data_IF_918398819809
#
_entry.id   IF_918398819809
#
_cell.length_a   1.000
_cell.length_b   1.000
_cell.length_c   1.000
_cell.angle_alpha   90.00
_cell.angle_beta   90.00
_cell.angle_gamma   90.00
#
_symmetry.space_group_name_H-M   'P 1'
#
loop_
_entity.id
_entity.type
_entity.pdbx_description
1 polymer ?
#
# COMPACT_ATOMS: atom_id res chain seq x y z
N UNK A 1 -39.87 -21.09 -17.54
CA UNK A 1 -39.10 -21.38 -17.15
C UNK A 1 -37.90 -20.60 -18.39
N UNK A 2 -37.42 -19.33 -17.11
CA UNK A 2 -36.47 -18.07 -17.77
C UNK A 2 -35.44 -18.91 -17.38
N UNK A 3 -34.55 -19.18 -18.74
CA UNK A 3 -32.89 -19.77 -18.86
C UNK A 3 -32.65 -18.55 -17.55
N UNK A 4 -31.85 -19.19 -16.35
CA UNK A 4 -30.99 -18.27 -15.95
C UNK A 4 -29.52 -17.66 -16.83
N UNK A 5 -29.83 -16.68 -17.50
CA UNK A 5 -28.75 -16.03 -17.94
C UNK A 5 -27.50 -15.64 -17.02
N UNK A 6 -26.24 -16.21 -16.79
CA UNK A 6 -24.69 -16.14 -16.11
C UNK A 6 -24.73 -14.65 -16.17
N UNK A 7 -24.82 -13.97 -14.95
CA UNK A 7 -24.31 -13.11 -15.45
C UNK A 7 -23.14 -12.66 -15.31
N UNK A 8 -22.82 -11.93 -16.38
CA UNK A 8 -21.45 -11.23 -16.74
C UNK A 8 -20.89 -11.04 -15.84
N UNK A 9 -20.44 -11.60 -14.47
CA UNK A 9 -19.87 -11.56 -13.49
C UNK A 9 -18.28 -10.79 -13.32
N UNK A 10 -18.02 -9.61 -13.02
CA UNK A 10 -16.92 -9.22 -13.02
C UNK A 10 -15.08 -10.06 -12.74
N UNK A 11 -16.01 -10.89 -11.81
CA UNK A 11 -14.53 -12.49 -11.71
C UNK A 11 -14.58 -13.27 -13.16
N UNK A 12 -15.27 -13.61 -13.72
CA UNK A 12 -15.67 -14.56 -15.00
C UNK A 12 -15.14 -13.65 -16.57
N UNK A 13 -14.47 -12.27 -16.06
CA UNK A 13 -14.21 -11.62 -17.08
C UNK A 13 -12.28 -12.19 -17.06
N UNK A 14 -11.68 -12.33 -15.66
CA UNK A 14 -10.61 -12.34 -15.13
C UNK A 14 -10.13 -14.19 -15.97
N UNK A 15 -11.05 -14.87 -15.45
CA UNK A 15 -11.06 -16.52 -15.86
C UNK A 15 -11.44 -16.82 -17.15
N UNK A 16 -12.05 -16.11 -18.48
CA UNK A 16 -12.18 -15.96 -19.59
C UNK A 16 -11.10 -15.49 -20.20
N UNK A 17 -10.74 -14.35 -20.06
CA UNK A 17 -9.33 -13.88 -20.80
C UNK A 17 -8.19 -15.02 -20.40
N UNK A 18 -8.20 -15.40 -18.97
CA UNK A 18 -7.06 -16.50 -18.71
C UNK A 18 -7.26 -17.99 -19.92
N UNK A 19 -8.41 -18.03 -20.24
CA UNK A 19 -8.53 -19.50 -21.22
C UNK A 19 -8.59 -18.77 -22.44
N UNK A 20 -8.90 -18.03 -23.00
CA UNK A 20 -8.71 -16.99 -24.09
C UNK A 20 -6.92 -17.38 -25.32
N UNK A 21 -6.04 -16.96 -23.70
CA UNK A 21 -5.26 -16.38 -23.87
C UNK A 21 -3.83 -17.61 -23.97
N UNK A 22 -4.81 -18.78 -23.27
CA UNK A 22 -4.00 -20.53 -23.14
C UNK A 22 -4.44 -20.96 -24.34
N UNK A 23 -5.62 -20.63 -25.43
CA UNK A 23 -6.40 -21.11 -25.99
C UNK A 23 -5.32 -20.52 -27.12
N UNK A 24 -5.44 -19.32 -27.54
CA UNK A 24 -4.46 -18.41 -28.63
C UNK A 24 -2.92 -18.80 -28.82
N UNK A 25 -2.17 -19.54 -27.42
CA UNK A 25 -0.65 -19.95 -27.37
C UNK A 25 -0.99 -21.17 -27.20
N UNK A 26 -2.18 -22.11 -27.31
CA UNK A 26 -2.26 -23.50 -27.40
C UNK A 26 -1.86 -23.97 -25.67
N UNK A 27 -1.79 -23.36 -24.93
CA UNK A 27 -1.30 -24.00 -23.64
C UNK A 27 0.04 -23.69 -23.49
N UNK A 28 0.83 -22.62 -24.06
CA UNK A 28 1.95 -22.36 -23.67
C UNK A 28 2.16 -21.14 -22.43
N UNK A 29 2.15 -21.58 -21.31
CA UNK A 29 2.13 -21.34 -20.17
C UNK A 29 3.01 -19.68 -19.79
N UNK A 30 4.35 -19.51 -20.44
CA UNK A 30 4.88 -18.72 -20.28
C UNK A 30 4.26 -17.67 -21.30
N UNK A 31 4.36 -17.93 -22.36
CA UNK A 31 3.72 -17.05 -23.53
C UNK A 31 1.78 -16.74 -23.26
N UNK A 32 1.31 -17.68 -22.87
CA UNK A 32 -0.30 -16.73 -22.10
C UNK A 32 0.39 -15.86 -21.00
N UNK A 33 1.18 -15.66 -20.16
CA UNK A 33 1.22 -15.33 -19.38
C UNK A 33 1.53 -13.66 -19.52
N UNK A 34 2.75 -13.56 -20.48
CA UNK A 34 3.48 -12.79 -21.16
C UNK A 34 2.56 -11.96 -21.58
N UNK A 35 1.71 -12.51 -22.73
CA UNK A 35 0.16 -11.82 -23.47
C UNK A 35 -0.45 -10.79 -22.25
N UNK A 36 -0.68 -11.66 -20.95
CA UNK A 36 -1.83 -11.50 -20.39
C UNK A 36 -1.11 -10.35 -19.96
N UNK A 37 0.16 -9.96 -19.26
CA UNK A 37 0.81 -9.53 -18.43
C UNK A 37 0.99 -7.73 -19.20
N UNK A 38 0.93 -7.79 -20.31
CA UNK A 38 0.67 -6.72 -21.00
C UNK A 38 -0.39 -6.21 -21.33
N UNK A 39 -1.31 -6.80 -21.41
CA UNK A 39 -3.14 -6.66 -21.23
C UNK A 39 -3.16 -5.75 -20.06
N UNK A 40 -2.69 -6.22 -18.88
CA UNK A 40 -3.51 -6.14 -17.76
C UNK A 40 -3.78 -4.75 -17.68
N UNK A 41 -2.83 -3.58 -17.77
CA UNK A 41 -3.64 -2.16 -17.98
C UNK A 41 -5.37 -1.92 -18.64
N UNK A 42 -5.26 -2.06 -19.70
CA UNK A 42 -6.61 -2.23 -20.34
C UNK A 42 -7.32 -3.17 -20.00
N UNK A 43 -6.99 -4.13 -19.54
CA UNK A 43 -7.83 -5.25 -19.18
C UNK A 43 -8.49 -4.65 -17.75
N UNK A 44 -7.65 -3.97 -16.52
CA UNK A 44 -8.08 -3.66 -15.40
C UNK A 44 -9.17 -2.31 -15.11
N UNK A 45 -8.74 -1.68 -16.17
CA UNK A 45 -9.92 -0.21 -17.02
C UNK A 45 -11.08 -0.91 -17.18
N UNK A 46 -11.47 -1.98 -18.16
CA UNK A 46 -12.27 -2.58 -18.78
C UNK A 46 -12.94 -3.35 -17.42
N UNK A 47 -12.57 -4.22 -16.60
CA UNK A 47 -13.08 -4.28 -15.17
C UNK A 47 -13.42 -3.26 -13.90
N UNK A 48 -12.38 -2.51 -14.26
CA UNK A 48 -13.04 -1.27 -13.11
C UNK A 48 -14.35 -0.43 -13.79
N UNK A 49 -14.41 -0.08 -15.10
CA UNK A 49 -15.53 0.36 -15.57
C UNK A 49 -17.21 -0.80 -15.03
N UNK A 50 -16.64 -2.27 -15.86
CA UNK A 50 -17.85 -2.91 -15.42
C UNK A 50 -18.09 -2.73 -14.15
N UNK A 51 -17.52 -2.96 -12.86
CA UNK A 51 -17.51 -3.12 -11.45
C UNK A 51 -18.14 -1.38 -11.04
N UNK A 52 -18.21 -0.75 -11.73
CA UNK A 52 -18.99 0.77 -11.69
C UNK A 52 -20.14 1.17 -12.05
N UNK A 53 -20.73 -0.28 -12.91
CA UNK A 53 -22.28 0.22 -13.56
C UNK A 53 -22.70 -0.11 -12.18
N UNK A 54 -24.26 0.83 -12.29
CA UNK A 54 -25.20 0.85 -11.09
C UNK A 54 -24.57 1.67 -9.93
N UNK A 55 -23.02 2.23 -10.10
CA UNK A 55 -22.72 2.68 -8.55
C UNK A 55 -23.24 4.01 -8.13
N UNK A 56 -23.32 4.20 -7.07
CA UNK A 56 -23.79 5.43 -6.66
C UNK A 56 -22.86 6.78 -6.78
N UNK A 57 -21.63 6.80 -7.22
CA UNK A 57 -21.27 8.01 -7.79
C UNK A 57 -19.97 8.10 -8.48
N UNK A 58 -20.48 9.22 -9.61
CA UNK A 58 -19.52 9.88 -10.31
C UNK A 58 -17.89 10.13 -9.97
N UNK A 59 -17.64 9.90 -10.98
CA UNK A 59 -16.23 9.91 -10.62
C UNK A 59 -15.71 11.18 -11.81
N UNK A 60 -14.62 12.36 -11.33
CA UNK A 60 -13.89 12.93 -12.53
C UNK A 60 -12.69 12.44 -13.12
N UNK A 61 -12.64 12.10 -13.72
CA UNK A 61 -12.04 11.12 -14.33
C UNK A 61 -10.12 12.09 -14.68
N UNK A 62 -10.84 13.03 -15.18
CA UNK A 62 -9.78 14.46 -15.25
C UNK A 62 -10.05 15.69 -14.65
N UNK A 63 -9.57 15.97 -13.25
CA UNK A 63 -9.76 16.91 -12.49
C UNK A 63 -8.99 17.64 -13.03
N UNK A 64 -8.64 18.95 -12.72
CA UNK A 64 -8.01 20.35 -12.51
C UNK A 64 -7.00 19.59 -11.10
N UNK A 65 -5.83 19.65 -11.86
CA UNK A 65 -4.56 19.02 -10.44
C UNK A 65 -3.81 20.26 -9.76
N UNK A 66 -4.06 20.17 -8.62
CA UNK A 66 -2.84 21.34 -7.84
C UNK A 66 -1.44 21.19 -8.32
N UNK A 67 -0.87 22.70 -8.11
CA UNK A 67 0.73 22.27 -8.78
C UNK A 67 1.59 21.74 -7.88
N UNK A 68 1.33 21.19 -6.55
CA UNK A 68 1.66 20.27 -5.77
C UNK A 68 1.54 18.87 -6.40
N UNK A 69 0.66 18.59 -6.95
CA UNK A 69 0.54 17.10 -7.82
C UNK A 69 1.27 17.03 -9.00
N UNK A 70 1.90 18.32 -9.91
CA UNK A 70 2.60 17.98 -10.75
C UNK A 70 3.62 17.75 -10.61
N UNK A 71 4.42 17.04 -11.83
CA UNK A 71 6.12 16.58 -11.62
C UNK A 71 6.46 17.93 -11.94
N UNK A 72 7.36 18.77 -11.70
CA UNK A 72 8.03 19.64 -11.70
C UNK A 72 8.96 19.55 -12.50
N UNK A 73 9.35 18.41 -13.13
CA UNK A 73 10.48 18.45 -13.41
C UNK A 73 10.44 16.41 -13.99
N UNK A 74 10.82 15.73 -14.97
CA UNK A 74 10.99 14.18 -15.77
C UNK A 74 12.30 13.31 -14.77
N UNK A 75 12.06 14.18 -13.59
CA UNK A 75 13.62 13.49 -12.71
C UNK A 75 13.67 14.32 -11.38
N UNK A 76 12.89 15.30 -11.06
CA UNK A 76 12.31 15.94 -10.00
C UNK A 76 11.84 15.00 -9.09
N UNK A 77 12.25 14.85 -7.60
CA UNK A 77 11.41 14.83 -6.32
C UNK A 77 9.93 15.04 -6.47
N UNK A 78 8.88 14.20 -5.97
CA UNK A 78 7.52 14.38 -5.87
C UNK A 78 7.64 15.46 -4.49
N UNK A 79 6.29 16.62 -4.93
CA UNK A 79 6.40 17.60 -3.46
C UNK A 79 5.16 16.50 -2.28
N UNK A 80 4.50 15.68 -3.13
CA UNK A 80 3.88 14.80 -2.05
C UNK A 80 4.82 13.63 -1.38
N UNK A 81 4.74 13.66 0.19
CA UNK A 81 5.63 12.73 0.75
C UNK A 81 4.09 11.64 1.02
N UNK A 82 5.30 10.47 0.22
CA UNK A 82 4.03 9.08 1.01
C UNK A 82 4.35 8.21 2.29
N UNK A 83 5.44 8.52 3.16
CA UNK A 83 5.83 8.06 4.17
C UNK A 83 6.29 7.05 4.15
N UNK A 84 7.24 6.46 2.55
CA UNK A 84 7.69 5.24 2.52
C UNK A 84 8.37 4.72 3.43
N UNK A 85 8.02 3.24 3.99
CA UNK A 85 9.15 2.30 5.10
C UNK A 85 10.38 2.43 4.74
N UNK A 86 11.36 3.11 5.66
CA UNK A 86 12.63 2.49 5.38
C UNK A 86 13.61 2.64 6.78
N UNK A 87 13.20 1.76 7.42
CA UNK A 87 13.80 1.38 8.66
C UNK A 87 14.67 0.41 9.32
N UNK A 88 15.63 0.42 10.06
CA UNK A 88 16.09 -0.57 10.54
C UNK A 88 16.43 0.00 12.14
N UNK A 89 15.73 -1.05 13.00
CA UNK A 89 16.34 -0.74 14.41
C UNK A 89 17.55 -0.77 14.72
N UNK A 90 18.21 0.45 15.24
CA UNK A 90 19.68 0.29 15.38
C UNK A 90 20.36 -0.21 16.22
N UNK A 91 19.79 -0.74 17.50
CA UNK A 91 20.48 -1.34 18.22
C UNK A 91 19.06 -2.68 18.71
N UNK A 92 19.74 -3.88 18.66
CA UNK A 92 19.16 -5.23 19.09
C UNK A 92 18.92 -5.74 20.06
N UNK A 93 18.05 -6.09 20.70
CA UNK A 93 17.95 -6.82 22.34
C UNK A 93 19.65 -7.76 22.36
N UNK A 94 20.44 -7.77 23.70
CA UNK A 94 21.27 -8.71 23.22
C UNK A 94 21.57 -10.06 23.30
N UNK A 95 22.50 -10.32 22.66
CA UNK A 95 22.28 -11.89 22.31
C UNK A 95 22.33 -11.69 20.92
N UNK A 96 22.21 -12.99 20.13
CA UNK A 96 22.01 -13.76 18.65
C UNK A 96 20.50 -14.12 19.23
N UNK A 97 20.11 -13.42 17.84
CA UNK A 97 18.87 -13.71 17.70
C UNK A 97 18.43 -14.20 15.63
N UNK A 98 17.66 -15.24 15.74
CA UNK A 98 16.95 -15.52 14.65
C UNK A 98 15.97 -14.28 14.31
N UNK A 99 16.00 -13.95 13.19
CA UNK A 99 15.51 -12.92 12.39
C UNK A 99 14.65 -13.37 11.25
N UNK A 100 13.31 -13.22 11.27
CA UNK A 100 12.15 -14.10 10.56
C UNK A 100 12.06 -12.60 9.41
N UNK A 101 12.29 -12.65 8.26
CA UNK A 101 11.56 -12.06 7.00
C UNK A 101 10.36 -12.18 6.82
N UNK A 102 9.54 -11.35 6.55
CA UNK A 102 8.29 -11.84 6.25
C UNK A 102 7.72 -10.36 4.87
N UNK A 103 6.92 -11.39 4.15
CA UNK A 103 6.44 -10.59 2.67
C UNK A 103 4.65 -10.84 3.06
N UNK A 104 4.49 -9.18 3.35
CA UNK A 104 2.94 -9.18 3.20
C UNK A 104 2.15 -9.32 1.87
N UNK A 105 1.44 -9.99 1.95
CA UNK A 105 0.51 -10.47 0.46
C UNK A 105 -0.44 -9.16 0.13
N UNK A 106 -0.24 -8.99 -1.63
CA UNK A 106 -1.22 -8.27 -2.37
C UNK A 106 -1.16 -6.92 -1.23
N UNK A 107 -0.30 -6.17 -0.52
CA UNK A 107 -0.12 -5.05 -0.01
C UNK A 107 -0.60 -4.06 -0.92
N UNK A 108 -0.82 -3.85 -2.61
CA UNK A 108 -1.65 -2.79 -3.41
C UNK A 108 -2.77 -2.95 -3.56
N UNK A 109 -2.95 -4.86 -3.51
CA UNK A 109 -4.68 -4.89 -3.43
C UNK A 109 -5.19 -4.68 -2.02
N UNK A 110 -4.67 -4.83 -1.23
CA UNK A 110 -5.10 -4.27 -0.13
C UNK A 110 -5.60 -2.74 0.42
N UNK A 111 -4.51 -2.22 -0.19
CA UNK A 111 -4.62 -0.83 -0.19
C UNK A 111 -5.41 -0.01 -0.99
N UNK A 112 -6.18 -0.74 -2.08
CA UNK A 112 -7.68 -0.48 -2.89
C UNK A 112 -8.46 0.37 -2.41
N UNK A 113 -8.33 -0.30 -1.29
CA UNK A 113 -9.46 -0.35 0.03
C UNK A 113 -8.85 1.57 0.89
N UNK A 114 -9.22 2.14 0.02
CA UNK A 114 -8.77 3.34 0.69
C UNK A 114 -9.78 4.76 0.48
N UNK A 115 -9.63 5.85 1.24
CA UNK A 115 -10.92 7.12 0.86
C UNK A 115 -10.26 7.85 -0.35
N UNK A 116 -10.85 7.44 -1.55
CA UNK A 116 -10.38 8.17 -2.66
C UNK A 116 -11.55 9.04 -2.81
N UNK A 117 -10.57 10.65 -3.00
CA UNK A 117 -11.34 12.04 -3.63
C UNK A 117 -12.37 12.02 -4.65
N UNK A 118 -13.55 11.89 -4.44
CA UNK A 118 -14.56 11.68 -5.76
C UNK A 118 -14.32 12.87 -7.14
N UNK A 119 -13.74 13.79 -6.85
CA UNK A 119 -14.22 14.86 -7.71
C UNK A 119 -12.94 15.96 -7.52
N UNK A 120 -13.00 17.16 -8.28
CA UNK A 120 -12.22 18.18 -7.84
C UNK A 120 -11.44 18.57 -6.28
N UNK A 121 -10.19 18.71 -6.29
CA UNK A 121 -9.44 19.14 -5.29
C UNK A 121 -9.81 20.46 -4.88
N UNK A 122 -10.89 20.38 -3.82
CA UNK A 122 -10.82 22.02 -3.20
C UNK A 122 -9.34 22.08 -2.37
N UNK A 123 -8.84 23.76 -2.25
CA UNK A 123 -8.44 24.27 -1.19
C UNK A 123 -8.74 24.61 -0.19
N UNK A 124 -8.17 24.35 0.88
CA UNK A 124 -8.57 24.95 2.15
C UNK A 124 -7.06 24.97 3.02
N UNK A 125 -7.28 26.55 3.73
CA UNK A 125 -6.17 27.09 4.40
C UNK A 125 -6.44 27.47 5.99
N UNK A 126 -5.77 27.65 6.87
CA UNK A 126 -6.23 28.37 8.21
C UNK A 126 -6.54 27.46 9.11
N UNK A 127 -5.89 26.12 9.51
CA UNK A 127 -6.23 25.64 10.52
C UNK A 127 -7.76 24.76 10.48
N UNK A 128 -8.10 24.48 9.27
CA UNK A 128 -9.79 24.20 9.45
C UNK A 128 -10.00 22.81 10.18
N UNK A 129 -8.83 22.42 10.52
CA UNK A 129 -8.90 20.82 10.80
C UNK A 129 -9.03 19.73 10.02
N UNK A 130 -9.84 18.50 10.38
CA UNK A 130 -9.43 17.40 9.18
C UNK A 130 -10.85 17.14 9.36
N UNK A 131 -11.57 16.82 8.30
CA UNK A 131 -12.92 16.64 7.75
C UNK A 131 -12.70 15.09 7.10
N UNK A 132 -13.05 14.30 7.85
CA UNK A 132 -13.41 12.60 7.86
C UNK A 132 -14.17 11.93 6.31
N UNK A 133 -14.76 13.33 5.93
CA UNK A 133 -15.65 12.84 5.10
C UNK A 133 -15.04 13.22 3.76
N UNK A 134 -14.12 13.66 3.90
CA UNK A 134 -12.84 14.21 2.72
C UNK A 134 -11.64 13.53 2.66
N UNK A 135 -10.89 13.62 1.29
CA UNK A 135 -9.58 13.07 1.28
C UNK A 135 -8.99 13.46 0.42
N UNK A 136 -7.26 13.59 0.42
CA UNK A 136 -6.71 14.36 -0.62
C UNK A 136 -5.39 14.46 0.35
N UNK A 137 -4.95 15.52 -0.32
CA UNK A 137 -3.34 16.34 0.43
C UNK A 137 -3.09 16.86 1.55
N UNK A 138 -2.48 16.73 2.53
CA UNK A 138 -2.69 18.09 3.43
C UNK A 138 -1.39 18.57 4.28
N UNK A 139 -0.96 19.79 3.99
CA UNK A 139 0.06 20.48 4.57
C UNK A 139 0.57 19.91 6.16
N UNK A 140 1.36 19.58 6.33
CA UNK A 140 1.19 19.17 7.84
C UNK A 140 2.48 19.71 8.57
N UNK A 141 2.52 20.30 9.48
CA UNK A 141 3.99 20.10 10.50
C UNK A 141 3.79 18.48 11.15
N UNK A 142 4.47 17.65 10.94
CA UNK A 142 4.73 15.88 11.58
C UNK A 142 4.88 16.14 13.00
N UNK A 143 3.85 15.70 13.90
CA UNK A 143 4.32 15.48 15.26
C UNK A 143 5.81 14.84 15.73
N UNK A 144 6.82 15.07 16.60
CA UNK A 144 7.63 14.73 17.22
C UNK A 144 7.75 13.22 17.29
N UNK A 145 8.95 12.39 16.99
CA UNK A 145 8.92 10.68 17.07
C UNK A 145 9.53 10.51 17.87
N UNK A 146 9.39 9.98 18.96
CA UNK A 146 10.58 9.38 19.90
C UNK A 146 10.31 7.85 20.64
N UNK A 147 9.87 7.52 19.24
CA UNK A 147 9.81 5.73 19.27
C UNK A 147 10.67 4.91 17.81
N UNK A 148 11.74 6.07 17.50
CA UNK A 148 12.58 5.75 16.32
C UNK A 148 13.46 4.23 17.19
N UNK A 149 13.71 3.97 18.20
CA UNK A 149 14.52 3.07 18.63
C UNK A 149 14.00 1.48 18.65
N UNK A 150 12.70 1.60 18.87
CA UNK A 150 11.54 0.09 18.26
C UNK A 150 10.66 0.29 17.66
N UNK A 151 10.21 1.63 16.77
CA UNK A 151 9.58 1.33 15.90
C UNK A 151 9.56 2.64 14.59
N UNK A 152 9.46 2.09 13.58
CA UNK A 152 9.39 3.11 12.22
C UNK A 152 8.63 4.36 12.57
N UNK A 153 8.98 5.53 12.14
CA UNK A 153 8.61 6.69 12.10
C UNK A 153 7.42 6.54 11.10
N UNK A 154 6.09 6.87 12.21
CA UNK A 154 5.28 7.26 10.96
C UNK A 154 4.94 7.69 9.28
N UNK A 155 6.11 8.63 9.62
CA UNK A 155 6.06 9.71 8.04
C UNK A 155 7.14 9.04 6.95
N UNK A 156 7.54 7.63 7.72
CA UNK A 156 9.00 7.34 7.00
C UNK A 156 10.45 7.86 7.29
N UNK A 157 11.27 6.92 6.50
CA UNK A 157 12.69 8.14 6.55
C UNK A 157 12.89 9.38 6.45
N UNK A 158 12.96 10.64 6.83
CA UNK A 158 12.57 12.00 6.53
C UNK A 158 14.31 12.50 6.93
N UNK A 159 14.86 13.46 6.13
CA UNK A 159 16.40 14.18 7.34
C UNK A 159 15.59 15.39 7.02
N UNK A 160 15.05 16.15 6.51
CA UNK A 160 14.81 17.51 6.46
C UNK A 160 13.75 17.71 7.69
N UNK A 161 13.96 18.62 8.55
CA UNK A 161 12.85 19.33 9.55
C UNK A 161 11.67 20.12 8.78
N UNK A 162 10.62 20.12 9.36
CA UNK A 162 9.60 21.42 9.21
C UNK A 162 8.15 20.52 8.68
N UNK A 163 7.26 21.81 7.71
CA UNK A 163 6.41 20.83 7.45
C UNK A 163 6.21 20.22 5.78
N UNK A 164 5.37 19.22 5.46
CA UNK A 164 6.00 18.08 4.16
C UNK A 164 3.90 18.12 3.73
N UNK A 165 3.93 18.07 2.60
CA UNK A 165 2.66 17.77 1.66
C UNK A 165 2.83 16.42 1.95
N UNK A 166 2.05 15.60 2.46
CA UNK A 166 1.22 14.59 3.01
C UNK A 166 0.00 13.99 2.66
N UNK A 167 -0.04 12.57 2.25
CA UNK A 167 -1.52 12.13 1.35
C UNK A 167 -2.71 11.80 2.80
N UNK A 168 -3.80 11.78 2.54
CA UNK A 168 -4.92 11.34 3.89
C UNK A 168 -4.36 10.63 4.37
N UNK A 169 -4.34 8.61 3.83
CA UNK A 169 -3.85 7.56 4.74
C UNK A 169 -2.61 7.87 5.40
N UNK A 170 -1.74 8.56 5.28
CA UNK A 170 -0.40 9.19 6.33
C UNK A 170 -0.95 10.30 7.61
N UNK A 171 -2.17 11.04 7.07
CA UNK A 171 -2.47 11.77 7.79
C UNK A 171 -3.65 11.11 9.02
N UNK A 172 -4.57 10.25 8.52
CA UNK A 172 -5.08 9.31 9.13
C UNK A 172 -4.07 8.48 10.10
N UNK A 173 -2.99 7.87 9.48
CA UNK A 173 -2.31 7.45 10.73
C UNK A 173 -1.58 7.98 11.62
N UNK A 174 -1.50 9.26 11.19
CA UNK A 174 -0.60 10.20 12.41
C UNK A 174 -1.87 10.27 13.66
N UNK A 175 -3.22 10.89 12.81
CA UNK A 175 -4.38 11.18 14.12
C UNK A 175 -4.57 9.92 14.93
N UNK A 176 -4.48 9.05 14.28
CA UNK A 176 -4.74 7.43 14.82
C UNK A 176 -4.04 7.18 16.16
N UNK A 177 -2.50 7.49 15.46
CA UNK A 177 -1.48 7.43 16.58
C UNK A 177 -1.07 8.03 17.74
N UNK A 178 -2.00 9.64 17.46
CA UNK A 178 -1.83 10.47 18.46
C UNK A 178 -3.28 10.46 19.03
N UNK A 179 -4.38 9.51 18.48
CA UNK A 179 -6.17 9.28 19.49
C UNK A 179 -5.17 8.80 20.95
N UNK A 180 -6.33 8.63 21.94
CA UNK A 180 -6.23 7.91 23.48
C UNK A 180 -5.82 6.31 23.42
N UNK A 181 -6.20 5.89 21.91
CA UNK A 181 -5.90 4.14 22.37
C UNK A 181 -4.42 3.82 22.10
N UNK A 182 -3.38 4.55 21.15
CA UNK A 182 -1.77 4.45 21.18
C UNK A 182 -1.32 5.04 21.84
N UNK A 183 -1.54 6.93 21.67
CA UNK A 183 -0.30 7.73 22.39
C UNK A 183 0.70 8.11 22.26
N UNK A 184 1.03 7.55 21.55
CA UNK A 184 2.10 7.50 20.48
C UNK A 184 2.94 8.54 19.93
N UNK A 185 2.24 9.71 19.57
CA UNK A 185 3.09 11.19 19.53
C UNK A 185 1.77 12.10 19.56
N UNK A 186 1.86 13.26 19.82
CA UNK A 186 0.92 14.28 19.79
C UNK A 186 0.13 14.36 18.05
N UNK A 187 -0.73 15.28 18.08
CA UNK A 187 -1.75 15.23 17.42
C UNK A 187 -0.80 16.41 15.75
N UNK A 188 -0.87 15.84 14.40
CA UNK A 188 0.02 16.61 13.40
C UNK A 188 -1.00 17.95 13.52
N UNK A 189 -0.56 19.13 13.21
CA UNK A 189 -0.90 20.43 12.97
C UNK A 189 -1.06 20.47 11.29
N UNK A 190 -1.96 20.92 10.94
CA UNK A 190 -2.75 21.13 9.54
C UNK A 190 -3.00 22.56 8.91
N UNK A 191 -1.88 22.55 8.12
CA UNK A 191 -2.21 24.63 7.53
C UNK A 191 -2.91 24.50 6.37
N UNK A 192 -2.94 23.38 5.72
CA UNK A 192 -3.64 23.58 4.66
C UNK A 192 -3.56 22.27 3.81
N UNK A 193 -4.76 22.56 2.91
CA UNK A 193 -5.49 21.14 2.25
C UNK A 193 -5.77 21.01 1.22
N UNK A 194 -5.95 20.47 0.28
CA UNK A 194 -6.23 20.14 -1.28
C UNK A 194 -6.81 18.64 -1.12
N UNK A 195 -8.52 18.75 -0.57
CA UNK A 195 -9.61 17.51 -1.19
C UNK A 195 -11.31 17.81 -1.46
N UNK A 196 -11.62 16.27 -1.56
CA UNK A 196 -12.93 16.65 -2.15
C UNK A 196 -13.54 15.51 -1.37
N UNK A 197 -14.93 15.68 -1.43
CA UNK A 197 -15.50 14.52 -0.83
C UNK A 197 -14.95 12.90 -1.50
N UNK A 198 -15.21 11.98 -0.35
CA UNK A 198 -14.71 11.04 -0.51
C UNK A 198 -15.31 9.83 -0.43
N UNK A 199 -14.84 8.59 -0.57
CA UNK A 199 -15.45 7.01 -0.30
C UNK A 199 -14.36 6.38 -0.05
N UNK A 200 -14.47 4.84 0.98
CA UNK A 200 -13.23 4.15 0.67
C UNK A 200 -14.05 3.50 0.04
N UNK A 201 -15.40 3.00 -0.80
CA UNK A 201 -16.08 2.18 -1.52
C UNK A 201 -15.80 2.40 -2.85
N UNK A 202 -14.87 2.98 -3.68
CA UNK A 202 -15.06 3.69 -4.70
C UNK A 202 -14.49 2.38 -5.93
N UNK A 203 -13.46 1.83 -5.44
CA UNK A 203 -12.38 0.55 -5.75
C UNK A 203 -13.11 -0.82 -4.78
N UNK A 204 -13.85 -0.90 -4.24
CA UNK A 204 -14.22 -2.01 -3.60
C UNK A 204 -14.79 -3.50 -4.27
N UNK A 205 -16.04 -3.35 -5.15
CA UNK A 205 -15.80 -4.05 -5.91
C UNK A 205 -15.12 -4.35 -6.87
N UNK A 206 -14.17 -3.39 -7.59
CA UNK A 206 -12.98 -3.81 -8.47
C UNK A 206 -11.89 -4.78 -7.42
N UNK A 207 -11.88 -4.20 -6.28
CA UNK A 207 -10.93 -4.79 -5.18
C UNK A 207 -11.05 -6.44 -4.92
N UNK A 208 -12.80 -6.33 -4.52
CA UNK A 208 -12.95 -7.71 -4.07
C UNK A 208 -12.86 -9.09 -5.55
N UNK A 209 -13.33 -8.56 -7.00
CA UNK A 209 -12.90 -9.33 -7.79
C UNK A 209 -11.54 -9.72 -8.45
N UNK A 210 -10.67 -8.89 -8.32
CA UNK A 210 -9.14 -9.04 -8.27
C UNK A 210 -9.23 -10.14 -7.06
N UNK A 211 -9.62 -9.69 -5.76
CA UNK A 211 -9.10 -10.83 -4.47
C UNK A 211 -9.80 -12.55 -4.46
N UNK A 212 -10.80 -12.72 -5.22
CA UNK A 212 -11.44 -13.67 -5.33
C UNK A 212 -11.11 -14.17 -6.57
N UNK A 213 -10.59 -13.27 -7.35
CA UNK A 213 -9.51 -14.18 -8.88
C UNK A 213 -8.55 -14.62 -8.54
N UNK A 214 -7.94 -14.03 -7.57
CA UNK A 214 -6.47 -14.76 -6.79
C UNK A 214 -6.64 -15.55 -5.66
N UNK A 215 -7.88 -15.89 -4.88
CA UNK A 215 -8.09 -16.78 -3.88
C UNK A 215 -8.47 -18.19 -4.85
N UNK A 216 -9.49 -17.76 -5.53
CA UNK A 216 -9.17 -19.56 -6.62
C UNK A 216 -8.36 -19.74 -7.29
N UNK A 217 -7.03 -18.69 -7.73
CA UNK A 217 -6.25 -19.42 -8.17
C UNK A 217 -5.23 -19.56 -7.04
N UNK A 218 -5.22 -19.37 -5.99
CA UNK A 218 -4.23 -19.90 -5.04
C UNK A 218 -4.79 -21.35 -5.53
N UNK A 219 -6.10 -21.68 -4.44
CA UNK A 219 -6.93 -22.95 -4.63
C UNK A 219 -6.49 -24.03 -5.23
N UNK A 220 -6.34 -23.11 -6.63
CA UNK A 220 -6.32 -24.13 -8.16
C UNK A 220 -4.82 -24.48 -8.33
N UNK A 221 -3.97 -23.92 -7.45
CA UNK A 221 -2.50 -23.71 -8.07
C UNK A 221 -2.52 -23.17 -9.16
N UNK A 222 -3.14 -22.01 -10.28
CA UNK A 222 -3.02 -21.67 -11.17
C UNK A 222 -2.23 -20.46 -11.53
N UNK A 223 -0.72 -20.56 -11.72
CA UNK A 223 0.14 -19.62 -11.67
C UNK A 223 -0.54 -18.45 -12.48
N UNK A 224 -0.82 -18.86 -13.50
CA UNK A 224 -1.17 -17.79 -14.82
C UNK A 224 -1.84 -16.70 -14.56
N UNK A 225 -3.33 -17.04 -13.88
CA UNK A 225 -4.24 -16.12 -13.05
C UNK A 225 -3.27 -15.37 -12.36
N UNK A 226 -2.47 -16.11 -11.60
CA UNK A 226 -2.15 -14.72 -9.80
C UNK A 226 -1.11 -14.20 -10.99
N UNK A 227 -0.46 -14.43 -11.24
CA UNK A 227 0.84 -13.63 -12.49
C UNK A 227 -0.42 -12.19 -13.22
N UNK A 228 -1.25 -12.73 -13.45
CA UNK A 228 -2.00 -11.68 -14.52
C UNK A 228 -2.85 -10.88 -13.12
N UNK A 229 -3.62 -11.21 -12.50
CA UNK A 229 -4.34 -10.48 -11.47
C UNK A 229 -2.91 -9.52 -10.77
N UNK A 230 -1.79 -9.62 -10.44
CA UNK A 230 -0.82 -9.31 -10.14
C UNK A 230 -0.41 -8.33 -11.04
N UNK A 231 -0.52 -8.70 -12.57
CA UNK A 231 0.22 -7.30 -12.79
C UNK A 231 -0.98 -6.37 -12.91
N UNK A 232 -2.40 -6.81 -12.99
CA UNK A 232 -3.66 -6.25 -13.64
C UNK A 232 -3.93 -4.75 -12.03
N UNK A 233 -3.73 -5.27 -10.60
CA UNK A 233 -3.49 -4.18 -9.29
C UNK A 233 -2.25 -3.51 -9.53
N UNK A 234 -0.80 -4.21 -9.34
CA UNK A 234 0.48 -3.38 -9.60
C UNK A 234 0.71 -1.95 -10.99
N UNK A 235 -0.09 -2.63 -11.83
CA UNK A 235 -0.23 -1.48 -12.98
C UNK A 235 -1.20 -0.55 -12.90
N UNK A 236 -1.99 -0.92 -12.67
CA UNK A 236 -3.37 -0.34 -12.47
C UNK A 236 -3.05 1.14 -11.41
N UNK A 237 -2.34 0.95 -10.42
CA UNK A 237 -1.28 1.67 -9.49
C UNK A 237 -0.42 2.64 -9.62
N UNK A 238 0.31 2.04 -10.38
CA UNK A 238 1.06 2.95 -11.27
C UNK A 238 0.94 3.66 -12.12
N UNK A 239 0.03 3.14 -12.76
CA UNK A 239 -0.35 3.98 -14.31
C UNK A 239 -1.65 5.22 -14.07
N UNK A 240 -2.26 5.25 -13.16
CA UNK A 240 -3.29 6.73 -13.00
C UNK A 240 -2.37 7.58 -12.82
N UNK A 241 -1.15 7.80 -12.63
CA UNK A 241 -0.54 9.27 -12.49
C UNK A 241 -0.10 10.03 -13.54
N UNK A 242 0.31 9.04 -14.55
CA UNK A 242 1.97 9.58 -15.42
C UNK A 242 0.81 8.64 -16.84
N UNK A 243 0.52 7.51 -16.92
CA UNK A 243 0.77 6.89 -18.69
C UNK A 243 -0.03 7.30 -19.38
N UNK A 244 0.50 7.67 -20.90
CA UNK A 244 -0.60 7.98 -21.87
C UNK A 244 -1.05 6.54 -22.29
N UNK A 245 -0.82 5.32 -21.55
CA UNK A 245 -1.66 4.06 -21.50
C UNK A 245 -3.24 4.00 -21.09
N UNK A 246 -3.28 5.04 -20.04
CA UNK A 246 -4.26 5.21 -19.15
C UNK A 246 -5.30 6.66 -19.40
N UNK A 247 -5.34 7.00 -20.73
CA UNK A 247 -6.45 8.35 -21.46
C UNK A 247 -7.60 8.38 -20.75
N UNK A 248 -8.18 7.42 -19.91
CA UNK A 248 -9.36 6.90 -19.27
C UNK A 248 -9.32 7.86 -18.00
N UNK A 249 -8.32 7.31 -17.18
CA UNK A 249 -8.50 7.97 -15.98
C UNK A 249 -7.19 8.49 -15.56
N UNK A 250 -6.78 9.72 -15.54
CA UNK A 250 -5.86 10.68 -14.95
C UNK A 250 -5.96 11.08 -13.11
N UNK A 251 -5.38 10.03 -12.61
CA UNK A 251 -6.08 10.56 -10.69
C UNK A 251 -4.39 10.78 -9.99
N UNK A 252 -3.41 11.04 -10.05
CA UNK A 252 -2.04 11.19 -9.44
C UNK A 252 -2.59 11.33 -7.82
N UNK A 253 -3.34 11.93 -7.80
CA UNK A 253 -3.78 11.86 -6.07
C UNK A 253 -4.16 10.84 -5.61
N UNK A 254 -5.50 9.72 -6.73
CA UNK A 254 -5.45 8.57 -6.44
C UNK A 254 -3.97 7.59 -6.29
N UNK A 255 -3.29 7.87 -7.30
CA UNK A 255 -1.99 7.11 -6.97
C UNK A 255 -1.05 6.97 -5.71
N UNK A 256 -1.09 8.38 -5.32
CA UNK A 256 -0.42 8.83 -4.25
C UNK A 256 -0.85 8.00 -3.01
N UNK A 257 -2.49 8.36 -2.43
CA UNK A 257 -2.95 7.38 -1.64
C UNK A 257 -3.11 6.24 -1.57
N UNK A 258 -3.08 5.73 -2.87
CA UNK A 258 -3.11 3.85 -2.91
C UNK A 258 -1.62 4.13 -2.12
N UNK A 259 -0.57 3.98 -2.60
CA UNK A 259 0.89 3.71 -2.07
C UNK A 259 1.16 4.00 -0.53
N UNK A 260 0.70 5.41 -0.37
CA UNK A 260 0.53 5.37 1.25
C UNK A 260 -0.45 5.32 1.81
N UNK A 261 -1.36 4.35 1.59
CA UNK A 261 -2.67 3.48 2.17
C UNK A 261 -1.48 2.01 2.67
N UNK A 262 -0.92 1.21 1.12
CA UNK A 262 -0.14 0.14 1.04
C UNK A 262 0.89 0.83 2.78
N UNK A 263 2.29 1.80 2.78
CA UNK A 263 3.26 2.36 3.57
C UNK A 263 2.24 2.01 5.21
N UNK A 264 0.77 2.71 5.12
CA UNK A 264 0.19 3.20 6.60
C UNK A 264 -0.23 1.94 6.88
N UNK A 265 -0.52 0.45 6.17
CA UNK A 265 -1.01 -1.10 6.26
C UNK A 265 0.09 -1.32 6.89
N UNK A 266 1.35 -1.41 6.16
CA UNK A 266 2.77 -1.63 6.59
C UNK A 266 2.91 -1.75 8.02
N UNK A 267 2.76 -0.62 8.50
CA UNK A 267 3.50 0.09 9.57
C UNK A 267 2.18 -0.06 10.82
N UNK A 268 1.10 -0.44 10.21
CA UNK A 268 0.30 -0.94 11.42
C UNK A 268 0.34 -2.07 11.53
N UNK A 269 0.69 -3.08 10.58
CA UNK A 269 1.35 -4.34 11.03
C UNK A 269 3.06 -4.45 11.81
N UNK A 270 3.58 -3.83 11.59
CA UNK A 270 4.78 -3.62 12.41
C UNK A 270 4.32 -3.25 14.21
N UNK A 271 3.24 -2.26 14.29
CA UNK A 271 2.57 -1.75 15.29
C UNK A 271 2.08 -2.95 15.76
N UNK A 272 1.25 -3.94 15.29
CA UNK A 272 0.88 -5.21 15.96
C UNK A 272 1.81 -5.85 16.53
N UNK A 273 2.65 -6.30 15.42
CA UNK A 273 3.95 -6.74 16.25
C UNK A 273 4.81 -6.87 17.50
N UNK A 274 4.97 -5.50 17.37
CA UNK A 274 5.44 -4.81 19.13
C UNK A 274 4.13 -4.85 20.03
N UNK A 275 2.95 -4.68 19.90
CA UNK A 275 2.00 -5.05 20.74
C UNK A 275 1.81 -6.19 21.38
N UNK A 276 1.89 -7.10 20.32
CA UNK A 276 1.82 -8.71 20.59
C UNK A 276 3.29 -9.18 21.20
N UNK A 277 4.49 -8.27 21.44
CA UNK A 277 5.49 -8.66 22.35
C UNK A 277 6.85 -9.09 21.34
N UNK A 278 6.38 -9.05 19.56
CA UNK A 278 7.79 -9.36 18.77
C UNK A 278 8.49 -8.11 18.50
N UNK A 279 9.97 -8.41 18.52
CA UNK A 279 10.85 -7.50 18.28
C UNK A 279 10.75 -6.75 17.02
N UNK A 280 10.28 -5.30 16.53
CA UNK A 280 10.45 -5.45 15.17
C UNK A 280 12.07 -5.13 14.81
N UNK A 281 12.53 -5.31 13.44
CA UNK A 281 13.78 -5.31 13.49
C UNK A 281 13.98 -4.39 12.04
N UNK A 282 12.99 -4.65 11.36
CA UNK A 282 13.30 -3.44 9.95
C UNK A 282 11.65 -3.75 9.28
N UNK A 283 11.54 -2.28 8.57
CA UNK A 283 10.07 -2.41 7.99
C UNK A 283 10.52 -1.24 7.00
N UNK A 284 10.54 -2.45 5.43
CA UNK A 284 11.01 -1.64 4.17
C UNK A 284 9.35 -2.17 3.61
N UNK A 285 9.52 -0.60 2.23
CA UNK A 285 9.16 -0.81 1.02
C UNK A 285 7.80 -1.10 1.27
N UNK A 286 6.87 -1.98 0.44
CA UNK A 286 5.12 -2.08 0.97
C UNK A 286 5.00 -3.01 1.32
N UNK A 287 5.76 -4.20 1.85
CA UNK A 287 5.57 -5.41 2.03
C UNK A 287 6.55 -6.46 2.73
N UNK A 288 7.68 -5.20 3.44
CA UNK A 288 8.80 -6.03 4.06
C UNK A 288 8.67 -5.69 5.20
N UNK A 289 8.56 -6.95 6.29
CA UNK A 289 8.47 -6.73 7.74
C UNK A 289 10.01 -7.84 8.43
N UNK A 290 10.62 -7.57 8.70
CA UNK A 290 11.27 -8.35 10.08
C UNK A 290 11.31 -8.67 11.27
N UNK A 291 11.22 -9.50 11.73
CA UNK A 291 10.69 -10.03 13.04
C UNK A 291 11.58 -10.57 14.37
N UNK A 292 11.76 -11.02 15.09
CA UNK A 292 12.47 -11.34 16.35
C UNK A 292 11.06 -12.27 17.20
N UNK A 293 11.25 -13.32 17.79
CA UNK A 293 10.03 -13.88 18.29
C UNK A 293 9.20 -14.74 17.11
N UNK A 294 8.09 -15.37 17.98
CA UNK A 294 7.04 -16.48 17.42
C UNK A 294 6.24 -15.60 16.95
N UNK A 295 6.18 -15.46 15.30
CA UNK A 295 5.48 -13.95 14.83
C UNK A 295 4.55 -14.78 14.26
N UNK A 296 4.02 -16.49 13.82
CA UNK A 296 3.01 -17.07 14.00
C UNK A 296 1.74 -16.72 14.78
N UNK A 297 1.82 -16.79 15.56
CA UNK A 297 1.01 -16.44 16.84
C UNK A 297 0.61 -14.45 16.58
N UNK A 298 0.80 -14.29 16.01
CA UNK A 298 0.54 -12.85 15.19
C UNK A 298 -0.04 -12.33 13.71
N UNK A 299 0.15 -13.30 13.02
CA UNK A 299 -0.10 -13.54 11.69
C UNK A 299 -0.01 -14.83 11.33
N UNK A 300 -1.37 -14.79 10.67
CA UNK A 300 -1.56 -16.29 9.89
C UNK A 300 0.04 -16.40 8.92
N UNK A 301 0.33 -17.99 8.51
CA UNK A 301 0.81 -17.79 7.30
C UNK A 301 0.26 -18.76 6.13
N UNK A 302 0.74 -18.01 5.01
CA UNK A 302 0.25 -18.85 3.79
C UNK A 302 0.36 -17.15 2.44
N UNK A 303 -0.58 -17.67 1.49
CA UNK A 303 -0.65 -16.51 0.76
C UNK A 303 -1.90 -15.86 0.39
N UNK A 304 -2.81 -15.87 0.97
CA UNK A 304 -3.88 -15.01 0.79
C UNK A 304 -3.73 -13.89 1.51
N UNK A 305 -4.74 -12.75 1.23
CA UNK A 305 -4.79 -11.08 1.38
C UNK A 305 -4.49 -10.80 2.92
N UNK A 306 -4.54 -11.58 3.80
CA UNK A 306 -4.82 -11.52 5.12
C UNK A 306 -3.50 -12.11 5.83
N UNK A 307 -2.94 -12.90 5.32
CA UNK A 307 -1.73 -14.05 5.53
C UNK A 307 -0.27 -13.25 4.74
N UNK A 308 0.55 -14.21 5.91
CA UNK A 308 2.49 -13.15 5.41
C UNK A 308 3.12 -14.67 4.69
N UNK A 309 3.86 -14.59 4.23
CA UNK A 309 4.91 -15.71 3.74
C UNK A 309 6.16 -15.46 4.15
N UNK A 310 6.91 -16.55 4.65
CA UNK A 310 8.51 -16.30 4.87
C UNK A 310 9.05 -16.18 3.76
N UNK A 311 9.72 -15.00 3.75
CA UNK A 311 11.19 -14.73 2.70
C UNK A 311 12.54 -15.13 2.49
N UNK A 312 12.57 -14.81 3.96
CA UNK A 312 14.06 -15.37 4.50
C UNK A 312 14.04 -15.49 6.08
N UNK A 313 15.33 -16.30 6.59
CA UNK A 313 15.70 -16.23 8.27
C UNK A 313 16.92 -16.46 8.07
N UNK A 314 17.41 -15.15 9.09
CA UNK A 314 19.05 -14.81 9.08
C UNK A 314 19.24 -14.92 10.86
N UNK A 315 20.42 -14.91 10.92
CA UNK A 315 20.79 -14.51 12.14
C UNK A 315 21.32 -12.75 12.57
N UNK A 316 21.10 -12.63 13.70
CA UNK A 316 21.53 -11.12 13.83
C UNK A 316 21.51 -11.02 15.30
N UNK A 317 22.51 -10.16 15.58
CA UNK A 317 23.03 -9.84 17.15
C UNK A 317 24.22 -10.19 17.20
N UNK A 318 25.14 -10.08 18.17
CA UNK A 318 26.29 -10.03 18.98
C UNK A 318 26.19 -11.42 19.98
N UNK A 319 26.80 -12.31 19.77
CA UNK A 319 27.38 -13.12 21.40
C UNK A 319 28.03 -12.61 21.92
N UNK A 320 27.91 -12.07 23.26
CA UNK A 320 28.22 -11.45 24.28
C UNK A 320 29.61 -10.54 24.61
N UNK A 321 29.29 -9.62 24.58
CA UNK A 321 29.88 -8.65 26.21
C UNK A 321 31.57 -8.59 26.46
N UNK A 322 31.97 -8.86 25.06
CA UNK A 322 33.62 -8.57 24.93
C UNK A 322 33.63 -7.10 25.02
N UNK A 323 33.41 -5.65 25.96
CA UNK A 323 34.58 -4.97 26.07
C UNK A 323 36.08 -5.25 25.72
N UNK A 324 36.49 -5.64 24.70
CA UNK A 324 38.07 -6.01 25.00
C UNK A 324 38.51 -4.17 25.19
N UNK A 325 39.00 -3.71 26.21
CA UNK A 325 39.43 -2.52 25.89
C UNK A 325 41.02 -3.18 25.25
N UNK A 326 41.94 -2.47 24.62
CA UNK A 326 42.93 -2.23 24.34
C UNK A 326 43.42 -1.41 25.38
N UNK A 327 44.30 -2.03 25.99
CA UNK A 327 45.15 -1.31 27.18
C UNK A 327 45.93 -0.10 26.38
N UNK A 328 46.28 0.64 26.76
CA UNK A 328 47.14 1.60 26.43
C UNK A 328 48.13 1.25 26.90
N UNK A 329 49.33 0.46 26.11
CA UNK A 329 50.72 0.58 26.24
C UNK A 329 51.98 1.00 25.96
N UNK A 330 52.77 1.97 26.49
CA UNK A 330 53.62 3.29 26.37
C UNK A 330 53.94 4.06 25.39
#
# INVERSE_FOLDING_TARGET
>A
RRAFQLSDEPADRIGRAVQDALAEHRGDVEAATAALVKKAIPDAMALLDATRIGGRYEVIAHPWMPDILKKQSSHGADRIWEARPKWTRTELPPGEHEVTALDINGAYLSALKTHLPLGQLEHSSGGVGHDRRRAGVHLITPPHWDHENVLPNPVGQRDEPGPLWVTEPTLRLLQRLSGPKYGLCEAPEIHESYTSGATEGLLEKFRVALKDARDTALADDDEVTLEYVKAMYSKFVSTMGESNYNRELYRPDWMHLIRSQAFANLWMKALKAHDEGLTVVRAMGTDELHLIGDWRRVFPEGRGVAEVKVKDVYTAGTADGQHTHPGEGE
#
